data_IF_179530420737
#
_entry.id   IF_179530420737
#
_cell.length_a   1.000
_cell.length_b   1.000
_cell.length_c   1.000
_cell.angle_alpha   90.00
_cell.angle_beta   90.00
_cell.angle_gamma   90.00
#
_symmetry.space_group_name_H-M   'P 1'
#
loop_
_entity.id
_entity.type
_entity.pdbx_description
1 polymer ?
#
# COMPACT_ATOMS: atom_id res chain seq x y z
N UNK A 1 -17.01 4.57 -1.78
CA UNK A 1 -17.11 3.18 -1.55
C UNK A 1 -18.53 3.33 -0.18
N UNK A 2 -19.54 2.49 -0.26
CA UNK A 2 -20.15 2.30 0.85
C UNK A 2 -19.57 2.18 2.55
N UNK A 3 -19.42 2.88 3.32
CA UNK A 3 -19.02 3.23 4.37
C UNK A 3 -18.94 1.85 4.95
N UNK A 4 -20.07 0.88 5.00
CA UNK A 4 -20.26 -0.23 5.37
C UNK A 4 -18.94 -1.11 5.19
N UNK A 5 -18.85 -0.81 3.86
CA UNK A 5 -17.71 -1.75 3.01
C UNK A 5 -16.40 -1.88 3.67
N UNK A 6 -16.43 -0.14 4.42
CA UNK A 6 -14.66 -0.09 4.62
C UNK A 6 -14.28 -0.42 5.77
N UNK A 7 -15.51 0.02 6.54
CA UNK A 7 -15.67 -0.95 7.72
C UNK A 7 -15.03 -2.33 7.72
N UNK A 8 -16.12 -3.27 7.16
CA UNK A 8 -15.25 -4.49 6.80
C UNK A 8 -14.31 -4.97 6.33
N UNK A 9 -13.31 -4.05 5.52
CA UNK A 9 -12.20 -4.16 4.78
C UNK A 9 -11.61 -4.10 6.34
N UNK A 10 -11.51 -3.03 7.02
CA UNK A 10 -10.90 -2.68 8.33
C UNK A 10 -10.84 -3.98 9.22
N UNK A 11 -12.12 -4.34 9.28
CA UNK A 11 -12.32 -5.15 10.49
C UNK A 11 -11.47 -6.49 10.10
N UNK A 12 -11.36 -6.82 8.51
CA UNK A 12 -10.02 -7.91 7.88
C UNK A 12 -9.18 -7.97 7.94
N UNK A 13 -8.58 -6.41 7.46
CA UNK A 13 -7.23 -6.03 8.01
C UNK A 13 -6.50 -6.06 9.08
N UNK A 14 -7.48 -5.69 10.32
CA UNK A 14 -6.99 -6.19 11.45
C UNK A 14 -6.70 -7.64 12.21
N UNK A 15 -7.67 -8.55 11.62
CA UNK A 15 -7.19 -9.77 11.47
C UNK A 15 -6.47 -10.30 11.20
N UNK A 16 -6.35 -9.68 9.53
CA UNK A 16 -4.24 -10.36 8.66
C UNK A 16 -3.30 -9.64 9.83
N UNK A 17 -3.53 -8.27 10.22
CA UNK A 17 -2.28 -7.79 11.32
C UNK A 17 -2.05 -8.48 11.81
N UNK A 18 -3.22 -8.90 12.71
CA UNK A 18 -2.83 -10.03 13.91
C UNK A 18 -2.28 -11.62 13.65
N UNK A 19 -2.34 -11.83 13.19
CA UNK A 19 -2.05 -13.48 12.65
C UNK A 19 -0.51 -12.74 11.74
N UNK A 20 -0.02 -11.88 11.25
CA UNK A 20 0.79 -11.97 10.95
C UNK A 20 2.08 -11.30 11.81
N UNK A 21 1.81 -10.49 13.50
CA UNK A 21 2.23 -10.03 14.17
C UNK A 21 2.52 -8.56 13.27
N UNK A 22 1.85 -7.31 12.88
CA UNK A 22 1.67 -6.17 12.52
C UNK A 22 1.22 -5.36 13.12
N UNK A 23 1.51 -4.44 13.82
CA UNK A 23 0.93 -3.26 14.14
C UNK A 23 -0.44 -2.60 12.64
N UNK A 24 -1.35 -3.18 12.91
CA UNK A 24 -2.53 -2.36 12.19
C UNK A 24 -2.73 -0.92 12.07
N UNK A 25 -1.64 0.16 12.79
CA UNK A 25 -1.57 1.21 12.87
C UNK A 25 -0.38 1.69 11.53
N UNK A 26 0.08 0.62 11.09
CA UNK A 26 0.88 0.86 9.50
C UNK A 26 -0.04 0.77 8.56
N UNK A 27 -1.04 -0.10 8.39
CA UNK A 27 -2.14 -0.45 7.47
C UNK A 27 -3.12 0.88 7.63
N UNK A 28 -3.64 1.12 8.42
CA UNK A 28 -4.33 2.26 8.89
C UNK A 28 -4.04 3.90 8.44
N UNK A 29 -2.43 3.66 8.31
CA UNK A 29 -2.03 5.05 7.85
C UNK A 29 -1.62 5.16 6.74
N UNK A 30 -2.01 3.91 5.81
CA UNK A 30 -1.45 3.93 4.76
C UNK A 30 -2.29 3.83 3.44
N UNK A 31 -3.61 2.91 3.93
CA UNK A 31 -4.54 2.73 3.38
C UNK A 31 -4.92 3.19 1.80
N UNK A 32 -5.53 4.85 2.47
CA UNK A 32 -6.16 5.97 1.55
C UNK A 32 -4.98 5.65 0.00
N UNK A 33 -3.58 5.51 0.74
CA UNK A 33 -2.30 6.23 -0.56
C UNK A 33 -2.05 4.68 -1.14
N UNK A 34 -2.19 3.35 -0.78
CA UNK A 34 -1.77 2.18 -1.40
C UNK A 34 -3.01 2.23 -2.30
N UNK A 35 -4.57 1.77 -1.53
CA UNK A 35 -5.59 1.52 -2.52
C UNK A 35 -5.37 2.91 -3.93
N UNK A 36 -4.99 4.04 -3.66
CA UNK A 36 -4.66 4.73 -4.53
C UNK A 36 -4.18 4.81 -5.17
N UNK A 37 -2.74 4.26 -4.92
CA UNK A 37 -2.01 3.59 -6.29
C UNK A 37 -2.07 2.39 -7.06
N UNK A 38 -2.67 1.33 -5.81
CA UNK A 38 -3.16 0.20 -6.81
C UNK A 38 -4.21 0.74 -7.86
N UNK A 39 -5.19 1.29 -7.19
CA UNK A 39 -6.46 2.39 -8.22
C UNK A 39 -5.72 2.74 -9.79
N UNK A 40 -5.04 3.19 -9.45
CA UNK A 40 -4.00 4.28 -10.75
C UNK A 40 -3.15 3.36 -11.53
N UNK A 41 -2.68 2.20 -10.84
CA UNK A 41 -1.99 0.61 -11.73
C UNK A 41 -3.05 0.26 -12.57
N UNK A 42 -3.74 -0.21 -11.93
CA UNK A 42 -5.08 -0.90 -12.62
C UNK A 42 -5.80 -0.15 -13.89
N UNK A 43 -5.28 1.19 -13.84
CA UNK A 43 -5.72 1.88 -14.57
C UNK A 43 -5.44 2.17 -15.84
N UNK A 44 -3.99 1.73 -15.42
CA UNK A 44 -2.79 1.66 -16.44
C UNK A 44 -1.64 1.70 -15.38
N UNK A 45 -0.32 0.51 -15.98
CA UNK A 45 -0.13 0.05 -16.98
C UNK A 45 -1.02 -1.15 -17.90
N UNK A 46 -1.23 -2.04 -16.07
CA UNK A 46 -2.16 -3.02 -16.41
C UNK A 46 -2.88 -3.87 -15.64
N UNK A 47 -3.71 -3.92 -15.29
CA UNK A 47 -4.88 -4.74 -14.25
C UNK A 47 -3.85 -5.64 -13.09
N UNK A 48 -3.44 -6.64 -13.58
CA UNK A 48 -2.92 -7.85 -12.72
C UNK A 48 -1.55 -7.05 -12.65
N UNK A 49 -0.72 -6.22 -12.56
CA UNK A 49 0.16 -5.24 -12.15
C UNK A 49 -0.18 -4.59 -10.85
N UNK A 50 -1.83 -4.47 -10.39
CA UNK A 50 -2.12 -3.48 -9.17
C UNK A 50 -1.39 -4.21 -7.78
N UNK A 51 -1.79 -5.39 -7.89
CA UNK A 51 -1.53 -5.91 -6.54
C UNK A 51 0.11 -6.97 -6.22
N UNK A 52 0.52 -6.74 -7.81
CA UNK A 52 2.02 -6.92 -7.55
C UNK A 52 3.36 -5.44 -7.16
N UNK A 53 2.48 -4.68 -7.46
CA UNK A 53 3.21 -3.20 -7.21
C UNK A 53 2.85 -3.05 -6.00
N UNK A 54 1.64 -3.23 -5.23
CA UNK A 54 1.35 -2.65 -3.80
C UNK A 54 2.56 -4.33 -3.12
N UNK A 55 2.61 -5.56 -3.58
CA UNK A 55 3.49 -6.29 -3.12
C UNK A 55 5.12 -5.89 -2.84
N UNK A 56 5.61 -4.95 -4.07
CA UNK A 56 7.04 -4.45 -4.12
C UNK A 56 7.07 -3.57 -3.60
N UNK A 57 6.50 -2.76 -3.18
CA UNK A 57 6.23 -1.27 -2.17
C UNK A 57 6.85 -2.38 -0.60
N UNK A 58 5.65 -3.27 -0.27
CA UNK A 58 5.99 -3.52 0.89
C UNK A 58 7.21 -4.18 0.79
N UNK A 59 7.44 -5.21 0.02
CA UNK A 59 9.37 -5.79 -0.58
C UNK A 59 10.36 -5.12 0.13
N UNK A 60 10.05 -3.36 -0.63
CA UNK A 60 11.14 -2.88 -0.54
C UNK A 60 11.17 -1.85 0.33
N UNK A 61 10.32 -1.89 1.30
CA UNK A 61 10.66 -1.26 2.49
C UNK A 61 10.92 -2.59 3.89
N UNK A 62 10.46 -3.74 3.39
CA UNK A 62 11.09 -4.68 4.62
C UNK A 62 12.35 -4.96 4.27
N UNK A 63 13.15 -5.12 3.18
CA UNK A 63 14.62 -4.61 2.18
C UNK A 63 15.46 -4.22 2.68
N UNK A 64 14.73 -3.02 3.55
CA UNK A 64 15.66 -2.11 4.08
C UNK A 64 16.14 -2.44 5.55
N UNK A 65 16.13 -3.51 5.91
CA UNK A 65 16.78 -4.13 7.43
C UNK A 65 16.59 -3.65 8.84
N UNK A 66 15.86 -2.74 8.85
CA UNK A 66 15.72 -2.08 9.70
C UNK A 66 14.98 -2.65 11.01
N UNK A 67 14.54 -2.40 12.42
CA UNK A 67 13.46 -3.07 12.68
C UNK A 67 11.51 -2.24 12.65
N UNK A 68 11.49 -3.52 12.77
CA UNK A 68 9.95 -2.45 12.65
C UNK A 68 9.05 -1.37 13.71
N UNK A 69 9.50 -0.21 13.20
CA UNK A 69 8.78 0.54 13.25
C UNK A 69 7.77 1.25 12.92
N UNK A 70 6.57 1.54 13.43
CA UNK A 70 4.87 1.94 12.83
C UNK A 70 5.36 3.13 11.85
N UNK A 71 5.92 3.82 12.75
CA UNK A 71 6.18 5.15 12.01
C UNK A 71 7.09 5.36 11.34
N UNK A 72 8.31 4.71 10.97
CA UNK A 72 9.61 4.76 10.17
C UNK A 72 9.07 4.10 9.10
N UNK A 73 7.52 2.62 9.03
CA UNK A 73 7.46 1.84 8.18
C UNK A 73 6.01 2.90 7.15
N UNK A 74 5.41 3.21 8.06
CA UNK A 74 4.70 4.02 7.00
C UNK A 74 5.10 5.55 6.35
N UNK A 75 6.61 6.62 6.50
CA UNK A 75 6.77 6.82 5.53
C UNK A 75 7.91 6.58 4.69
N UNK A 76 8.24 5.36 4.64
CA UNK A 76 8.99 5.09 3.91
C UNK A 76 7.56 3.97 2.71
N UNK A 77 6.59 3.83 3.01
CA UNK A 77 5.35 3.17 2.78
C UNK A 77 4.65 4.30 1.44
N UNK A 78 4.74 5.20 1.97
CA UNK A 78 4.16 6.70 1.64
C UNK A 78 5.34 6.95 0.28
N UNK A 79 6.85 7.16 0.55
CA UNK A 79 7.94 7.47 -0.08
C UNK A 79 8.09 6.62 -1.17
N UNK A 80 8.17 5.43 -1.12
CA UNK A 80 8.31 4.13 -2.01
C UNK A 80 6.63 4.39 -3.29
N UNK A 81 5.27 4.76 -2.50
CA UNK A 81 3.82 4.51 -3.33
C UNK A 81 4.15 6.13 -4.09
N UNK A 82 4.68 7.42 -3.65
CA UNK A 82 4.99 8.50 -4.56
C UNK A 82 6.11 8.18 -5.60
N UNK A 83 7.15 7.51 -5.29
CA UNK A 83 7.95 7.12 -6.09
C UNK A 83 7.35 6.37 -7.63
N UNK A 84 6.17 5.01 -6.99
CA UNK A 84 5.73 4.17 -8.41
C UNK A 84 4.53 5.17 -8.64
N UNK A 85 3.70 6.06 -7.96
CA UNK A 85 2.88 7.24 -9.12
C UNK A 85 3.63 7.85 -9.82
N UNK A 86 4.55 8.49 -9.80
CA UNK A 86 5.41 9.02 -10.51
C UNK A 86 5.88 8.33 -11.82
N UNK A 87 6.09 7.49 -11.68
CA UNK A 87 5.96 6.53 -12.31
C UNK A 87 5.13 5.83 -13.69
N UNK A 88 3.91 5.76 -12.83
CA UNK A 88 2.68 5.56 -13.96
C UNK A 88 2.03 6.96 -14.55
N UNK A 89 2.52 8.15 -13.74
CA UNK A 89 1.94 9.34 -14.53
C UNK A 89 3.13 9.26 -15.54
N UNK A 90 3.82 9.09 -15.40
CA UNK A 90 5.13 9.18 -16.73
C UNK A 90 4.80 8.77 -18.17
N UNK A 91 3.94 7.18 -18.11
CA UNK A 91 4.00 6.41 -18.83
C UNK A 91 2.02 6.67 -19.57
N UNK A 92 1.31 7.76 -18.64
CA UNK A 92 0.16 8.01 -19.24
C UNK A 92 -0.36 9.36 -19.78
N UNK A 93 1.07 10.23 -19.73
CA UNK A 93 1.29 11.16 -20.44
C UNK A 93 1.74 11.27 -21.54
N UNK A 94 2.20 10.02 -22.40
CA UNK A 94 2.55 9.66 -23.61
C UNK A 94 1.98 8.83 -24.63
#
# INVERSE_FOLDING_TARGET
>A
MSDERMAVMHEWLAEVCAELGLDPGVVRSTDEQLLALVGQVAHGPTRPGAPLTAFLVGLAVGAAGRELDTEATVRDVVERAEAVERLVAARTTR
#
